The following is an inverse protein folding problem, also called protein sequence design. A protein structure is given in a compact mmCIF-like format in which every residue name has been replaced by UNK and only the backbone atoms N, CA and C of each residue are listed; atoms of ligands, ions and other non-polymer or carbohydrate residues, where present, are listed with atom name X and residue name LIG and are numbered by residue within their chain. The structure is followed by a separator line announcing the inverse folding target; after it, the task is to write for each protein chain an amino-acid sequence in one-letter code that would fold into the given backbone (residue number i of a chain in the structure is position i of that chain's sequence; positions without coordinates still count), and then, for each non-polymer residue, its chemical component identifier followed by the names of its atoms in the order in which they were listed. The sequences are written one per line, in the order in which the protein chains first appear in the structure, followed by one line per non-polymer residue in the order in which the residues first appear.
data_IF_011615677855
#
_entry.id   IF_011615677855
#
_cell.length_a   1.000
_cell.length_b   1.000
_cell.length_c   1.000
_cell.angle_alpha   90.00
_cell.angle_beta   90.00
_cell.angle_gamma   90.00
#
_symmetry.space_group_name_H-M   'P 1'
#
loop_
_entity.id
_entity.type
_entity.pdbx_description
1 polymer ?
#
# COMPACT_ATOMS: atom_id res chain seq x y z
N UNK A 1 13.44 7.22 -11.58
CA UNK A 1 12.26 6.49 -10.81
C UNK A 1 11.53 6.78 -10.31
N UNK A 2 10.58 6.33 -9.98
CA UNK A 2 9.16 6.62 -9.30
C UNK A 2 9.06 6.36 -7.98
N UNK A 3 9.27 7.54 -6.79
CA UNK A 3 9.71 7.06 -5.19
C UNK A 3 8.28 5.84 -5.20
N UNK A 4 8.88 5.24 -4.19
CA UNK A 4 8.03 4.31 -3.82
C UNK A 4 6.58 4.48 -2.48
N UNK A 5 7.00 6.02 -2.17
CA UNK A 5 6.29 6.55 -1.06
C UNK A 5 4.72 7.02 -1.66
N UNK A 6 5.65 7.68 -3.05
CA UNK A 6 4.19 8.46 -3.60
C UNK A 6 3.44 7.08 -4.58
N UNK A 7 3.98 5.92 -4.94
CA UNK A 7 2.76 4.67 -4.89
C UNK A 7 2.19 4.55 -3.65
N UNK A 8 2.68 4.46 -2.52
CA UNK A 8 2.07 3.84 -1.63
C UNK A 8 1.04 5.09 -1.01
N UNK A 9 1.70 6.22 -1.46
CA UNK A 9 0.08 7.28 -0.88
C UNK A 9 -0.69 7.20 -2.18
N UNK A 10 -0.45 7.05 -3.28
CA UNK A 10 -1.57 6.83 -4.32
C UNK A 10 -2.55 5.72 -4.17
N UNK A 11 -1.71 4.93 -3.56
CA UNK A 11 -2.66 3.54 -4.17
C UNK A 11 -3.28 3.00 -2.70
N UNK A 12 -2.56 3.78 -1.66
CA UNK A 12 -3.56 3.27 -0.16
C UNK A 12 -4.21 4.68 0.47
N UNK A 13 -3.43 5.84 0.82
CA UNK A 13 -3.86 6.66 1.17
C UNK A 13 -4.96 7.65 0.63
N UNK A 14 -4.65 7.72 -0.34
CA UNK A 14 -5.45 8.83 -1.43
C UNK A 14 -6.92 7.60 -1.56
N UNK A 15 -6.87 6.60 -1.66
CA UNK A 15 -8.39 6.00 -2.28
C UNK A 15 -9.32 5.91 -0.67
N UNK A 16 -8.66 5.75 0.72
CA UNK A 16 -9.35 5.81 1.50
C UNK A 16 -9.91 6.90 1.96
N UNK A 17 -8.85 7.78 1.82
CA UNK A 17 -9.30 9.12 1.87
C UNK A 17 -10.93 9.44 1.29
N UNK A 18 -10.86 9.14 0.16
CA UNK A 18 -11.84 9.58 -0.67
C UNK A 18 -13.34 8.55 -0.40
N UNK A 19 -12.57 6.98 0.16
CA UNK A 19 -13.98 6.65 0.22
C UNK A 19 -14.45 6.76 1.76
N UNK A 20 -13.38 7.29 2.78
CA UNK A 20 -14.56 8.04 3.97
C UNK A 20 -15.14 8.59 4.18
N UNK A 21 -14.62 10.24 2.63
CA UNK A 21 -15.26 11.30 2.26
C UNK A 21 -16.56 10.80 1.82
N UNK A 22 -16.92 10.05 1.21
CA UNK A 22 -18.08 9.69 0.28
C UNK A 22 -18.92 8.92 1.70
N UNK A 23 -18.73 8.00 2.12
CA UNK A 23 -19.10 8.16 3.31
C UNK A 23 -20.16 9.06 4.50
N UNK A 24 -19.56 9.97 4.66
CA UNK A 24 -19.90 11.08 5.11
C UNK A 24 -19.67 10.87 6.51
N UNK A 25 -19.59 9.85 7.24
CA UNK A 25 -19.49 9.34 8.36
C UNK A 25 -18.23 9.27 9.22
N UNK A 26 -18.25 9.94 10.62
CA UNK A 26 -17.09 10.17 11.54
C UNK A 26 -16.39 8.55 11.60
N UNK A 27 -15.18 8.42 11.40
CA UNK A 27 -14.41 6.98 12.07
C UNK A 27 -15.25 6.37 13.48
N UNK A 28 -15.62 6.99 14.44
CA UNK A 28 -16.00 6.77 15.55
C UNK A 28 -17.02 7.30 15.75
N UNK A 29 -18.50 6.38 15.96
CA UNK A 29 -19.81 7.00 16.64
C UNK A 29 -19.08 7.96 18.36
N UNK A 30 -17.99 7.11 19.09
CA UNK A 30 -18.15 7.00 20.16
C UNK A 30 -16.74 7.29 20.64
N UNK A 31 -16.05 8.93 20.78
CA UNK A 31 -15.03 8.97 21.46
C UNK A 31 -14.48 8.54 22.86
N UNK A 32 -15.32 8.19 23.49
CA UNK A 32 -14.74 7.77 24.85
C UNK A 32 -14.28 6.61 24.60
N UNK A 33 -13.25 6.43 25.22
CA UNK A 33 -12.29 5.35 25.56
C UNK A 33 -12.55 5.45 27.54
N UNK A 34 -13.15 4.66 27.79
CA UNK A 34 -13.40 3.85 28.81
C UNK A 34 -12.25 4.17 29.75
N UNK A 35 -12.08 4.15 30.61
CA UNK A 35 -10.42 3.73 31.42
C UNK A 35 -10.29 2.27 31.62
N UNK A 36 -11.17 1.57 31.23
CA UNK A 36 -11.42 0.34 31.73
C UNK A 36 -11.01 -0.10 29.91
N UNK A 37 -11.00 0.49 29.08
CA UNK A 37 -10.74 -0.27 27.26
C UNK A 37 -9.36 -0.35 27.46
N UNK A 38 -7.90 0.45 28.48
CA UNK A 38 -6.84 -0.45 28.67
C UNK A 38 -6.43 -1.76 28.89
N UNK A 39 -7.40 -1.98 30.24
CA UNK A 39 -7.29 -3.07 30.54
C UNK A 39 -7.68 -4.56 29.95
N UNK A 40 -8.71 -4.25 29.31
CA UNK A 40 -9.72 -5.31 28.07
C UNK A 40 -8.49 -5.11 26.61
N UNK A 41 -8.19 -4.04 26.25
CA UNK A 41 -6.86 -4.30 25.03
C UNK A 41 -5.43 -4.86 25.88
N UNK A 42 -5.05 -4.96 26.90
CA UNK A 42 -4.10 -5.73 27.05
C UNK A 42 -4.65 -6.92 27.15
N UNK A 43 -5.63 -7.60 27.94
CA UNK A 43 -6.09 -8.80 27.97
C UNK A 43 -6.42 -9.09 26.42
N UNK A 44 -6.74 -8.43 25.91
CA UNK A 44 -7.08 -9.29 24.30
C UNK A 44 -6.01 -9.64 23.79
N UNK A 45 -4.87 -8.50 23.57
CA UNK A 45 -3.29 -9.06 23.13
C UNK A 45 -2.79 -9.94 23.89
N UNK A 46 -3.15 -10.43 25.19
CA UNK A 46 -2.68 -11.36 26.42
C UNK A 46 -3.10 -12.57 25.91
N UNK A 47 -4.39 -12.79 25.32
CA UNK A 47 -5.31 -13.54 25.05
C UNK A 47 -4.92 -14.55 23.14
N UNK A 48 -3.94 -13.41 22.51
CA UNK A 48 -3.76 -13.44 21.54
C UNK A 48 -2.33 -13.20 21.07
N UNK A 49 -1.48 -13.51 22.27
CA UNK A 49 -0.12 -13.10 22.28
C UNK A 49 0.80 -14.71 21.47
N UNK A 50 0.06 -15.75 20.87
CA UNK A 50 0.58 -16.83 20.01
C UNK A 50 0.72 -16.29 18.38
N UNK A 51 -0.52 -15.18 18.27
CA UNK A 51 -0.62 -14.74 17.36
C UNK A 51 0.65 -13.38 17.01
N UNK A 52 0.52 -12.83 17.65
CA UNK A 52 1.56 -11.59 17.93
C UNK A 52 2.84 -12.56 17.58
N UNK A 53 3.14 -13.30 18.41
CA UNK A 53 4.72 -13.99 17.88
C UNK A 53 4.75 -14.58 16.71
N UNK A 54 3.67 -15.05 16.45
CA UNK A 54 4.07 -15.69 14.68
C UNK A 54 4.17 -14.40 13.83
N UNK A 55 3.07 -13.20 13.82
CA UNK A 55 3.40 -12.21 13.42
C UNK A 55 4.27 -11.35 13.58
N UNK A 56 4.84 -11.41 14.59
CA UNK A 56 6.28 -10.80 14.68
C UNK A 56 7.37 -11.39 13.39
N UNK A 57 7.50 -12.73 13.85
CA UNK A 57 8.62 -13.29 12.98
C UNK A 57 8.32 -13.29 11.73
N UNK A 58 6.90 -13.33 11.21
CA UNK A 58 6.74 -13.56 9.75
C UNK A 58 7.61 -11.43 9.43
N UNK A 59 6.95 -10.83 10.44
CA UNK A 59 7.69 -9.17 9.96
C UNK A 59 8.93 -9.42 10.09
N UNK A 60 9.58 -9.94 11.22
CA UNK A 60 11.05 -9.64 10.78
C UNK A 60 12.01 -10.52 10.02
N UNK A 61 11.12 -11.77 9.39
CA UNK A 61 11.48 -12.25 7.94
C UNK A 61 11.04 -11.42 6.98
N UNK A 62 10.60 -10.77 6.83
CA UNK A 62 9.79 -10.01 5.64
C UNK A 62 10.69 -8.92 5.61
N UNK A 63 11.19 -7.97 6.90
CA UNK A 63 12.20 -6.64 7.38
C UNK A 63 13.47 -7.14 6.58
N UNK A 64 13.72 -8.75 6.79
CA UNK A 64 15.06 -8.45 6.72
C UNK A 64 15.05 -8.92 4.82
N UNK A 65 14.34 -8.62 4.20
CA UNK A 65 14.50 -8.57 2.80
C UNK A 65 14.31 -7.69 2.16
N UNK A 66 15.53 -7.03 1.42
CA UNK A 66 15.63 -5.69 1.26
C UNK A 66 14.68 -5.65 -0.04
N UNK A 67 13.84 -4.24 -0.24
CA UNK A 67 12.79 -3.86 -1.11
C UNK A 67 11.34 -4.31 -1.14
N UNK A 68 11.35 -5.37 -0.22
CA UNK A 68 9.99 -5.36 0.26
C UNK A 68 8.95 -4.54 1.58
N UNK A 69 10.01 -3.94 1.98
CA UNK A 69 9.72 -2.79 3.35
C UNK A 69 8.23 -2.71 4.12
N UNK A 70 7.91 -1.69 4.75
CA UNK A 70 7.06 -1.77 5.69
C UNK A 70 5.44 -2.06 4.94
N UNK A 71 5.35 -1.42 3.60
CA UNK A 71 4.04 -1.59 2.82
C UNK A 71 3.72 -3.02 3.02
N UNK A 72 4.06 -3.67 3.26
CA UNK A 72 3.27 -5.02 2.57
C UNK A 72 3.16 -5.60 3.67
N UNK A 73 3.85 -5.93 4.70
CA UNK A 73 4.48 -6.91 5.97
C UNK A 73 3.31 -6.85 6.34
N UNK A 74 2.62 -5.70 6.58
CA UNK A 74 0.95 -5.58 7.30
C UNK A 74 -0.32 -6.57 6.92
N UNK A 75 -0.18 -6.38 5.32
CA UNK A 75 -1.24 -6.74 4.60
C UNK A 75 -1.22 -8.58 4.53
N UNK A 76 0.23 -9.05 5.06
CA UNK A 76 0.98 -10.26 4.53
C UNK A 76 0.74 -10.88 5.87
N UNK A 77 0.94 -10.03 7.52
CA UNK A 77 0.20 -10.81 8.89
C UNK A 77 -1.26 -10.89 8.79
N UNK A 78 -1.92 -9.57 8.20
CA UNK A 78 -3.28 -9.34 7.96
C UNK A 78 -3.83 -10.88 7.52
N UNK A 79 -3.30 -11.12 6.34
CA UNK A 79 -3.82 -12.36 5.76
C UNK A 79 -3.61 -13.50 6.04
N UNK A 80 -2.49 -13.39 6.68
CA UNK A 80 -1.86 -14.91 7.49
C UNK A 80 -2.84 -15.00 8.83
N UNK A 81 -3.11 -14.14 9.30
CA UNK A 81 -3.92 -14.32 10.13
C UNK A 81 -5.87 -14.82 10.33
N UNK A 82 -5.97 -13.81 9.30
CA UNK A 82 -7.06 -14.04 8.60
C UNK A 82 -7.81 -15.98 8.20
N UNK A 83 -6.32 -16.66 7.52
CA UNK A 83 -6.09 -17.79 6.94
C UNK A 83 -5.69 -18.82 8.51
N UNK A 84 -5.23 -18.12 9.46
CA UNK A 84 -4.90 -19.34 10.44
C UNK A 84 -5.60 -19.34 11.62
N UNK A 85 -6.85 -18.01 11.80
CA UNK A 85 -7.32 -18.04 13.22
C UNK A 85 -8.96 -17.90 12.80
N UNK A 86 -9.70 -18.82 13.38
CA UNK A 86 -11.46 -19.36 13.79
C UNK A 86 -12.10 -18.11 13.36
N UNK A 87 -13.03 -18.30 13.57
CA UNK A 87 -13.85 -17.12 13.45
C UNK A 87 -13.44 -15.76 12.18
N UNK A 88 -13.17 -16.34 11.22
CA UNK A 88 -12.78 -15.65 9.66
C UNK A 88 -13.82 -14.34 9.64
N UNK A 89 -14.81 -14.68 9.59
CA UNK A 89 -15.95 -13.58 9.96
C UNK A 89 -15.76 -12.02 10.49
N UNK A 90 -15.38 -12.43 11.37
CA UNK A 90 -14.91 -11.03 12.59
C UNK A 90 -14.24 -10.00 12.06
N UNK A 91 -13.46 -10.77 11.07
CA UNK A 91 -12.30 -9.43 10.67
C UNK A 91 -13.36 -8.51 9.84
N UNK A 92 -12.62 -7.45 9.95
CA UNK A 92 -13.23 -6.16 9.45
C UNK A 92 -14.63 -5.55 10.17
N UNK A 93 -15.12 -6.20 11.39
CA UNK A 93 -15.94 -6.01 12.37
C UNK A 93 -15.53 -5.55 13.48
N UNK A 94 -14.48 -4.94 13.86
CA UNK A 94 -14.34 -4.74 14.93
C UNK A 94 -13.21 -6.31 15.43
N UNK A 95 -13.22 -7.29 15.56
CA UNK A 95 -12.08 -7.66 15.92
C UNK A 95 -10.80 -7.50 16.48
N UNK A 96 -10.17 -7.41 17.12
CA UNK A 96 -8.76 -6.92 17.66
C UNK A 96 -7.48 -7.58 16.86
N UNK A 97 -7.72 -9.11 16.54
CA UNK A 97 -6.46 -9.49 16.00
C UNK A 97 -6.49 -9.32 14.82
N UNK A 98 -7.24 -8.29 14.07
CA UNK A 98 -7.54 -7.99 12.50
C UNK A 98 -6.22 -6.45 12.72
N UNK A 99 -5.74 -6.13 14.26
CA UNK A 99 -4.71 -4.81 14.70
C UNK A 99 -3.44 -5.53 15.08
N UNK A 100 -3.84 -6.16 15.60
CA UNK A 100 -2.65 -7.19 16.62
C UNK A 100 -1.87 -7.65 15.71
N UNK A 101 -2.19 -8.51 14.57
CA UNK A 101 -1.57 -9.27 13.54
C UNK A 101 -0.82 -8.09 12.89
N UNK A 102 -1.14 -7.55 12.35
CA UNK A 102 -0.66 -6.48 11.34
C UNK A 102 0.79 -5.44 11.84
N UNK A 103 -0.11 -4.89 13.47
CA UNK A 103 0.94 -4.06 13.74
C UNK A 103 1.87 -5.03 14.78
N UNK A 104 1.75 -6.13 15.08
CA UNK A 104 3.00 -7.33 15.68
C UNK A 104 4.15 -7.04 14.62
N UNK A 105 3.91 -7.71 13.06
CA UNK A 105 4.53 -7.56 12.05
C UNK A 105 5.15 -6.08 11.79
N UNK A 106 4.34 -5.34 11.57
CA UNK A 106 4.88 -3.69 11.42
C UNK A 106 5.92 -3.56 12.33
N UNK A 107 6.04 -4.01 13.79
CA UNK A 107 7.01 -3.55 14.72
C UNK A 107 8.12 -4.20 14.48
N UNK A 108 8.15 -5.56 14.58
CA UNK A 108 8.74 -6.39 14.67
C UNK A 108 9.68 -6.56 12.83
N UNK A 109 9.43 -6.06 11.97
CA UNK A 109 10.09 -5.63 10.54
C UNK A 109 11.38 -5.04 10.63
N UNK A 110 11.18 -3.73 11.28
CA UNK A 110 12.24 -2.98 11.59
C UNK A 110 13.79 -3.51 12.37
N UNK A 111 13.31 -4.56 13.14
CA UNK A 111 14.41 -5.35 13.80
C UNK A 111 15.10 -6.18 12.48
N UNK A 112 13.92 -7.18 11.89
CA UNK A 112 14.49 -7.71 10.74
C UNK A 112 15.69 -7.16 9.49
N UNK A 113 15.15 -5.85 8.91
CA UNK A 113 15.77 -5.14 8.78
C UNK A 113 16.76 -4.25 8.78
N UNK A 114 17.26 -4.58 10.39
CA UNK A 114 18.68 -4.28 10.78
C UNK A 114 19.73 -5.28 9.88
N UNK A 115 19.39 -6.48 9.42
CA UNK A 115 20.04 -7.60 9.13
C UNK A 115 20.58 -7.05 8.32
N UNK A 116 20.08 -6.58 6.75
CA UNK A 116 21.12 -6.44 5.57
C UNK A 116 20.96 -5.12 5.84
N UNK A 117 20.82 -4.04 6.83
CA UNK A 117 21.14 -3.12 6.42
C UNK A 117 22.46 -2.88 6.87
N UNK A 118 22.90 -3.21 8.35
CA UNK A 118 24.23 -3.31 8.77
C UNK A 118 25.07 -4.00 8.39
N UNK A 119 24.50 -5.91 7.73
CA UNK A 119 25.75 -6.60 7.44
C UNK A 119 25.76 -6.39 5.97
N UNK A 120 25.15 -6.07 4.92
CA UNK A 120 25.04 -6.14 3.26
C UNK A 120 25.58 -4.27 3.00
N UNK A 121 24.91 -3.11 3.91
CA UNK A 121 25.16 -2.07 3.17
C UNK A 121 23.25 -1.34 2.57
N UNK A 122 22.22 -2.76 2.70
CA UNK A 122 21.23 -2.44 1.96
C UNK A 122 20.48 -2.31 2.79
N UNK A 123 19.85 -1.00 2.52
CA UNK A 123 18.73 -0.56 3.71
C UNK A 123 17.31 -1.27 3.17
N UNK A 124 16.58 -2.12 4.31
CA UNK A 124 15.56 -2.97 4.13
C UNK A 124 13.91 -1.95 4.12
N UNK A 125 14.23 -0.51 4.42
CA UNK A 125 13.13 0.22 4.57
C UNK A 125 13.68 1.74 4.67
N UNK A 126 12.83 2.52 4.55
CA UNK A 126 13.13 4.18 4.17
C UNK A 126 13.81 4.61 5.49
N UNK A 127 13.57 4.25 6.81
CA UNK A 127 13.98 4.31 8.07
C UNK A 127 15.60 3.73 8.07
N UNK A 128 15.74 1.91 7.70
CA UNK A 128 16.80 2.21 7.23
C UNK A 128 17.88 2.38 6.26
N UNK A 129 17.13 3.53 5.66
CA UNK A 129 18.50 4.03 4.75
C UNK A 129 18.57 5.36 4.87
N UNK A 130 18.07 6.41 6.07
CA UNK A 130 18.50 7.32 6.96
C UNK A 130 19.75 6.83 7.55
N UNK A 131 19.38 5.61 8.26
CA UNK A 131 19.80 5.33 9.54
C UNK A 131 21.81 4.65 8.95
N UNK A 132 21.50 4.19 7.34
CA UNK A 132 22.36 3.65 6.64
C UNK A 132 23.57 4.94 6.38
N UNK A 133 22.33 6.75 5.90
CA UNK A 133 23.08 7.55 5.67
C UNK A 133 23.65 8.27 7.07
N UNK A 134 23.29 7.82 8.05
CA UNK A 134 23.79 8.61 9.44
C UNK A 134 25.21 8.00 9.60
N UNK A 135 24.77 6.84 9.70
CA UNK A 135 26.62 5.47 10.05
C UNK A 135 27.51 5.95 8.93
N UNK A 136 27.40 6.06 7.85
CA UNK A 136 27.78 6.75 6.70
C UNK A 136 28.68 8.12 7.20
N UNK A 137 27.73 9.01 7.58
CA UNK A 137 28.32 10.36 8.10
C UNK A 137 29.03 10.24 9.30
N UNK A 138 29.22 9.42 10.28
CA UNK A 138 29.64 9.42 11.39
C UNK A 138 31.16 7.99 11.12
N UNK A 139 31.46 8.09 9.86
CA UNK A 139 32.77 7.50 9.60
C UNK A 139 31.96 6.08 9.48
N UNK A 140 31.11 4.84 9.92
CA UNK A 140 31.07 3.66 10.20
C UNK A 140 30.38 3.11 8.93
N UNK A 141 31.42 2.22 8.29
CA UNK A 141 30.79 1.62 7.08
C UNK A 141 30.31 -0.23 7.34
N UNK A 142 28.95 0.08 6.99
CA UNK A 142 28.03 -0.81 6.95
C UNK A 142 28.78 -1.86 6.14
N UNK A 143 28.67 -3.49 6.79
CA UNK A 143 29.44 -4.53 6.01
C UNK A 143 30.38 -5.50 6.87
N UNK A 144 31.19 -6.39 6.29
CA UNK A 144 31.88 -7.13 7.19
C UNK A 144 32.59 -6.63 8.41
N UNK A 145 32.93 -5.27 8.28
CA UNK A 145 33.41 -4.21 9.51
C UNK A 145 32.69 -4.27 10.69
N UNK A 146 31.10 -4.30 10.47
CA UNK A 146 30.38 -3.98 11.44
C UNK A 146 30.42 -5.23 12.34
N UNK A 147 30.58 -6.23 11.73
CA UNK A 147 30.67 -7.78 12.62
C UNK A 147 32.18 -7.78 13.34
N UNK A 148 33.01 -7.69 12.81
CA UNK A 148 34.43 -7.84 12.90
C UNK A 148 34.99 -6.56 14.14
N UNK A 149 34.61 -5.57 13.65
CA UNK A 149 35.06 -4.58 14.73
C UNK A 149 34.45 -3.18 15.34
N UNK A 150 33.21 -3.58 14.63
CA UNK A 150 32.17 -2.75 15.45
C UNK A 150 30.45 -3.24 16.26
N UNK A 151 30.93 -4.28 16.64
CA UNK A 151 29.71 -5.48 16.72
C UNK A 151 29.38 -4.92 18.48
N UNK A 152 29.83 -3.65 19.14
CA UNK A 152 29.07 -2.98 20.40
C UNK A 152 28.35 -2.25 19.87
N UNK A 153 28.42 -1.42 18.40
CA UNK A 153 27.81 -0.22 18.01
C UNK A 153 26.14 -1.00 17.33
N UNK A 154 26.52 -2.73 17.05
CA UNK A 154 25.60 -3.37 16.41
C UNK A 154 24.47 -3.74 17.72
N UNK A 155 25.13 -4.15 18.59
CA UNK A 155 24.30 -4.05 20.07
C UNK A 155 23.63 -2.89 20.66
N UNK A 156 24.69 -1.50 20.16
CA UNK A 156 23.76 -0.42 20.74
C UNK A 156 22.33 -0.20 19.85
N UNK A 157 22.34 -0.32 18.83
CA UNK A 157 21.14 0.22 17.65
C UNK A 157 20.25 -0.93 17.91
N UNK A 158 20.34 -2.60 18.25
CA UNK A 158 19.44 -2.93 18.56
C UNK A 158 18.99 -2.95 19.81
N UNK A 159 19.22 -2.37 20.87
CA UNK A 159 19.19 -1.81 22.22
C UNK A 159 18.45 -0.86 22.39
N UNK A 160 18.66 0.50 21.44
CA UNK A 160 17.91 1.59 21.52
C UNK A 160 16.49 1.20 20.02
N UNK A 161 16.73 0.47 19.54
CA UNK A 161 15.39 0.25 18.75
C UNK A 161 14.34 -0.62 20.25
N UNK A 162 14.65 -1.16 20.52
CA UNK A 162 14.22 -2.13 21.97
C UNK A 162 13.64 -1.25 23.37
N UNK A 163 14.51 0.03 23.44
CA UNK A 163 14.33 0.98 24.33
C UNK A 163 13.25 1.89 23.88
N UNK A 164 13.36 2.41 22.11
CA UNK A 164 12.60 3.06 21.47
C UNK A 164 10.95 2.79 21.45
N UNK A 165 10.82 1.78 21.19
CA UNK A 165 9.70 0.82 21.01
C UNK A 165 8.82 0.94 22.16
N UNK A 166 9.75 0.35 23.71
CA UNK A 166 8.64 0.40 24.86
C UNK A 166 8.72 2.15 25.40
N UNK A 167 9.23 2.66 25.14
CA UNK A 167 8.96 4.61 25.56
C UNK A 167 8.27 4.63 24.18
N UNK A 168 8.39 4.77 23.31
CA UNK A 168 7.13 5.45 21.98
C UNK A 168 5.97 4.31 22.45
N UNK A 169 6.08 2.72 22.50
CA UNK A 169 4.82 2.11 22.98
C UNK A 169 3.94 2.96 24.09
N UNK A 170 4.70 3.27 25.23
CA UNK A 170 3.91 4.01 26.77
C UNK A 170 3.24 5.60 25.87
N UNK A 171 4.29 6.25 25.06
CA UNK A 171 4.02 7.47 24.88
C UNK A 171 2.53 7.86 24.42
N UNK A 172 2.06 6.78 23.46
CA UNK A 172 1.07 6.05 22.15
C UNK A 172 -0.11 6.17 23.28
N UNK A 173 0.47 4.74 24.16
CA UNK A 173 -0.69 4.32 25.39
C UNK A 173 -1.54 5.40 25.68
N UNK A 174 -0.70 6.57 27.09
CA UNK A 174 -1.01 7.48 27.44
C UNK A 174 -1.64 8.46 26.79
N UNK A 175 -1.34 8.71 25.45
CA UNK A 175 -2.12 9.87 24.24
C UNK A 175 -3.48 9.20 24.07
N UNK A 176 -3.38 7.93 23.75
CA UNK A 176 -4.63 6.99 23.01
C UNK A 176 -5.81 7.66 23.36
N UNK A 177 -6.22 8.01 24.48
CA UNK A 177 -7.83 8.99 24.62
C UNK A 177 -7.76 9.97 24.28
N UNK A 178 -6.86 10.93 23.93
CA UNK A 178 -6.21 12.10 23.08
C UNK A 178 -6.93 11.89 21.31
N UNK A 179 -5.65 10.74 21.45
CA UNK A 179 -5.81 11.02 19.97
C UNK A 179 -7.18 10.03 19.69
N UNK A 180 -8.04 9.11 20.11
CA UNK A 180 -9.15 8.71 20.14
C UNK A 180 -10.58 10.11 19.72
N UNK A 181 -10.08 11.12 20.46
CA UNK A 181 -11.16 12.25 20.11
C UNK A 181 -10.95 12.80 18.50
N UNK A 182 -9.64 12.77 18.24
CA UNK A 182 -9.73 13.00 16.54
C UNK A 182 -10.67 11.80 16.19
N UNK A 183 -10.66 10.64 16.37
CA UNK A 183 -11.72 9.92 15.17
C UNK A 183 -13.13 10.32 15.51
N UNK A 184 -13.82 11.35 16.75
CA UNK A 184 -14.94 11.58 16.25
C UNK A 184 -15.13 12.91 15.64
N UNK A 185 -14.29 13.72 15.07
CA UNK A 185 -14.52 14.67 14.24
C UNK A 185 -14.85 14.33 12.55
N UNK A 186 -16.19 14.94 12.50
CA UNK A 186 -16.44 14.66 11.13
C UNK A 186 -14.84 15.05 9.72
N UNK A 187 -14.97 13.69 9.25
CA UNK A 187 -14.13 12.80 8.27
C UNK A 187 -13.78 14.07 7.48
N UNK A 188 -14.98 14.85 6.65
CA UNK A 188 -14.46 16.07 5.78
C UNK A 188 -14.13 17.41 6.19
N UNK A 189 -14.14 17.86 7.37
CA UNK A 189 -13.21 18.41 8.03
C UNK A 189 -11.57 18.06 7.93
N UNK A 190 -11.23 17.02 8.47
CA UNK A 190 -10.01 16.40 8.00
C UNK A 190 -9.24 16.05 6.86
N UNK A 191 -10.17 15.71 6.37
CA UNK A 191 -9.55 15.23 4.99
C UNK A 191 -8.80 16.24 4.17
N UNK A 192 -9.14 17.42 4.01
CA UNK A 192 -8.44 18.57 2.86
C UNK A 192 -6.71 18.32 3.41
N UNK A 193 -7.04 18.77 5.06
CA UNK A 193 -5.72 18.27 5.62
C UNK A 193 -4.66 17.26 4.98
N UNK A 194 -4.89 15.73 5.47
CA UNK A 194 -4.80 14.91 5.14
C UNK A 194 -4.30 14.91 3.01
N UNK A 195 -5.16 15.13 2.67
CA UNK A 195 -4.99 15.61 1.43
C UNK A 195 -3.45 16.84 1.21
N UNK A 196 -3.91 17.64 1.62
CA UNK A 196 -2.06 18.57 1.96
C UNK A 196 -1.42 18.06 1.92
N UNK A 197 -1.30 17.26 2.90
CA UNK A 197 -0.51 16.52 3.75
C UNK A 197 0.39 15.45 2.79
N UNK A 198 -0.58 14.70 1.72
CA UNK A 198 -0.27 13.45 1.03
C UNK A 198 1.08 14.27 -0.21
N UNK A 199 -0.37 15.37 -0.64
CA UNK A 199 0.71 16.10 -1.38
C UNK A 199 1.68 16.73 -1.37
N UNK A 200 2.09 17.34 -0.16
CA UNK A 200 3.10 17.44 0.38
C UNK A 200 4.65 16.59 0.73
N UNK A 201 4.03 15.38 1.13
CA UNK A 201 5.09 14.49 1.29
C UNK A 201 5.61 13.89 -0.23
N UNK A 202 4.41 13.88 -1.29
CA UNK A 202 4.90 13.34 -2.22
C UNK A 202 5.94 14.51 -3.16
N UNK A 203 5.70 16.08 -2.85
CA UNK A 203 6.44 17.12 -3.62
C UNK A 203 7.97 16.83 -2.87
N UNK A 204 7.78 16.65 -1.74
CA UNK A 204 8.74 16.41 -0.55
C UNK A 204 10.24 14.89 -1.22
N UNK A 205 9.41 14.71 -1.85
CA UNK A 205 10.24 13.15 -1.97
C UNK A 205 11.82 12.87 -2.98
N UNK A 206 10.93 14.11 -4.23
CA UNK A 206 12.30 15.13 -4.81
C UNK A 206 12.02 16.14 -5.53
N UNK A 207 11.45 17.09 -5.32
CA UNK A 207 11.14 18.31 -5.38
C UNK A 207 10.58 18.20 -6.82
N UNK A 208 10.42 17.37 -7.29
CA UNK A 208 9.85 17.56 -8.86
C UNK A 208 8.38 17.54 -9.33
N UNK A 209 7.85 18.63 -9.97
CA UNK A 209 6.11 18.65 -9.94
C UNK A 209 5.83 16.80 -10.93
N UNK A 210 6.73 16.31 -11.78
CA UNK A 210 6.28 15.27 -11.89
C UNK A 210 6.20 14.31 -11.14
N UNK A 211 6.17 14.42 -10.21
CA UNK A 211 5.71 13.33 -8.80
C UNK A 211 4.38 13.87 -8.73
N UNK A 212 3.70 14.81 -8.03
CA UNK A 212 2.56 15.52 -7.43
C UNK A 212 1.31 14.96 -8.97
N UNK A 213 1.92 14.81 -10.47
CA UNK A 213 1.05 14.77 -11.49
C UNK A 213 1.72 13.02 -11.27
N UNK A 214 2.30 12.11 -11.34
CA UNK A 214 2.34 10.36 -10.74
C UNK A 214 1.65 10.45 -9.78
N UNK A 215 1.70 10.96 -8.73
CA UNK A 215 0.08 11.16 -7.30
C UNK A 215 -1.20 11.08 -7.78
N UNK A 216 -1.00 12.48 -8.47
CA UNK A 216 -2.85 12.61 -9.33
C UNK A 216 -2.90 10.67 -10.21
N UNK A 217 -2.22 10.46 -11.02
CA UNK A 217 -2.57 9.82 -12.16
C UNK A 217 -2.80 8.03 -11.18
N UNK A 218 -1.85 7.66 -10.12
CA UNK A 218 -2.12 6.82 -9.02
C UNK A 218 -2.80 6.73 -8.67
N UNK A 219 -3.35 7.80 -8.16
CA UNK A 219 -4.71 8.33 -7.04
C UNK A 219 -5.38 7.49 -7.64
N UNK A 220 -5.92 8.39 -9.31
CA UNK A 220 -7.19 7.86 -9.50
C UNK A 220 -6.85 6.27 -10.29
N UNK A 221 -6.25 5.63 -10.30
CA UNK A 221 -6.38 4.13 -10.70
C UNK A 221 -6.54 3.66 -9.26
N UNK A 222 -5.35 3.82 -8.20
CA UNK A 222 -5.78 3.57 -6.88
C UNK A 222 -7.19 3.67 -6.51
N UNK A 223 -8.08 4.53 -6.64
CA UNK A 223 -9.31 5.14 -6.29
C UNK A 223 -10.37 4.15 -7.42
N UNK A 224 -9.91 3.66 -8.66
CA UNK A 224 -10.62 2.84 -9.65
C UNK A 224 -11.01 1.24 -8.74
N UNK A 225 -9.05 0.85 -8.61
CA UNK A 225 -8.44 -0.16 -8.26
C UNK A 225 -9.98 -0.72 -7.03
N UNK A 226 -9.61 -0.28 -6.16
CA UNK A 226 -10.52 -0.02 -4.80
C UNK A 226 -12.02 -0.29 -5.14
N UNK A 227 -12.51 0.48 -5.98
CA UNK A 227 -13.80 0.19 -6.78
C UNK A 227 -14.02 -0.81 -6.89
N UNK A 228 -13.45 -0.99 -7.74
CA UNK A 228 -13.50 -2.92 -8.66
C UNK A 228 -12.83 -3.86 -8.13
N UNK A 229 -12.42 -4.06 -6.88
CA UNK A 229 -12.25 -4.72 -5.75
C UNK A 229 -10.70 -5.27 -6.13
N UNK A 230 -10.02 -4.47 -6.83
CA UNK A 230 -8.75 -5.28 -7.38
C UNK A 230 -7.62 -4.87 -6.63
N UNK A 231 -6.98 -6.44 -6.12
CA UNK A 231 -5.46 -5.98 -5.10
C UNK A 231 -4.70 -5.01 -5.16
N UNK A 232 -4.98 -3.67 -4.97
CA UNK A 232 -3.89 -2.99 -4.77
C UNK A 232 -2.53 -3.20 -4.29
N UNK A 233 -2.05 -4.00 -2.78
CA UNK A 233 -1.60 -4.88 -2.33
C UNK A 233 -0.35 -5.36 -3.58
N UNK A 234 -1.28 -5.87 -4.02
CA UNK A 234 -0.50 -7.22 -5.45
C UNK A 234 0.21 -6.06 -6.61
N UNK A 235 -0.44 -4.78 -6.90
CA UNK A 235 0.10 -4.07 -7.64
C UNK A 235 1.73 -3.59 -6.78
N UNK A 236 1.59 -3.12 -5.79
CA UNK A 236 2.78 -2.61 -5.16
C UNK A 236 3.95 -3.37 -4.48
N UNK A 237 3.52 -4.85 -4.59
CA UNK A 237 4.23 -5.85 -4.40
C UNK A 237 5.40 -6.37 -5.77
N UNK A 238 4.51 -6.52 -6.83
CA UNK A 238 4.95 -5.79 -7.89
C UNK A 238 6.18 -5.00 -8.42
N UNK A 239 5.52 -3.93 -8.27
CA UNK A 239 6.78 -2.85 -8.23
C UNK A 239 7.54 -2.77 -7.33
N UNK A 240 7.48 -3.05 -6.89
CA UNK A 240 8.73 -2.94 -5.40
C UNK A 240 9.95 -4.16 -5.79
N UNK A 241 9.20 -5.10 -6.14
CA UNK A 241 10.08 -6.47 -6.71
C UNK A 241 10.65 -6.18 -8.32
N UNK A 242 9.90 -5.49 -8.61
CA UNK A 242 10.25 -4.91 -10.40
C UNK A 242 12.02 -5.07 -10.73
N UNK A 243 12.33 -3.79 -10.20
CA UNK A 243 13.76 -3.43 -10.06
C UNK A 243 14.72 -4.16 -9.45
N UNK A 244 14.52 -5.23 -8.96
CA UNK A 244 15.29 -6.62 -7.96
C UNK A 244 15.02 -7.64 -9.07
N UNK A 245 13.89 -7.98 -9.38
CA UNK A 245 13.16 -8.90 -10.75
C UNK A 245 14.39 -8.46 -11.62
N UNK A 246 14.04 -7.31 -12.06
CA UNK A 246 14.88 -7.36 -13.52
C UNK A 246 16.45 -7.44 -13.14
N UNK A 247 16.92 -6.72 -12.10
CA UNK A 247 18.74 -6.62 -11.84
C UNK A 247 19.35 -8.01 -11.66
N UNK A 248 18.42 -8.71 -11.50
CA UNK A 248 18.58 -10.58 -10.89
C UNK A 248 18.67 -11.30 -12.22
N UNK A 249 17.42 -10.86 -12.96
CA UNK A 249 17.15 -11.27 -14.48
C UNK A 249 18.53 -11.55 -14.86
N UNK A 250 18.98 -9.69 -15.45
CA UNK A 250 19.79 -9.49 -16.24
C UNK A 250 21.30 -9.92 -15.79
N UNK A 251 21.93 -10.05 -14.51
CA UNK A 251 23.09 -10.57 -14.07
C UNK A 251 22.94 -12.28 -14.13
N UNK A 252 21.45 -12.72 -14.44
CA UNK A 252 21.74 -14.41 -14.58
C UNK A 252 21.89 -14.48 -15.71
N UNK A 253 21.16 -13.82 -17.01
CA UNK A 253 21.77 -13.95 -18.50
C UNK A 253 22.82 -13.49 -18.85
N UNK A 254 23.24 -12.29 -18.37
CA UNK A 254 24.45 -11.77 -18.64
C UNK A 254 25.74 -13.14 -17.83
N UNK A 255 25.69 -13.61 -17.00
CA UNK A 255 26.92 -14.10 -16.31
C UNK A 255 26.52 -15.97 -16.56
N UNK A 256 24.99 -16.69 -17.25
CA UNK A 256 25.04 -17.70 -18.06
C UNK A 256 24.17 -17.94 -18.64
N UNK A 257 23.92 -17.12 -19.27
CA UNK A 257 23.48 -17.31 -20.44
C UNK A 257 21.80 -18.20 -20.18
N UNK A 258 21.27 -18.57 -20.80
CA UNK A 258 19.52 -19.14 -21.14
C UNK A 258 19.89 -20.81 -20.10
N UNK A 259 21.43 -21.33 -20.39
CA UNK A 259 21.44 -22.64 -19.32
C UNK A 259 20.90 -22.54 -17.90
N UNK A 260 20.75 -21.24 -17.19
CA UNK A 260 20.67 -21.06 -15.98
C UNK A 260 19.37 -21.93 -15.94
N UNK A 261 18.35 -22.12 -16.60
CA UNK A 261 17.21 -22.35 -16.07
C UNK A 261 17.45 -24.35 -16.20
N UNK A 262 18.73 -24.75 -16.78
CA UNK A 262 18.92 -25.77 -16.55
C UNK A 262 19.63 -26.86 -15.12
N UNK A 263 19.77 -25.48 -14.05
CA UNK A 263 20.50 -25.70 -12.87
C UNK A 263 19.27 -26.44 -12.15
N UNK A 264 19.54 -27.31 -11.52
CA UNK A 264 18.46 -28.09 -10.95
C UNK A 264 17.69 -27.22 -9.48
N UNK A 265 18.68 -26.60 -8.92
CA UNK A 265 17.90 -25.55 -8.20
C UNK A 265 16.89 -24.53 -8.96
N UNK A 266 17.41 -24.13 -10.21
CA UNK A 266 16.43 -23.07 -10.63
C UNK A 266 15.00 -24.20 -11.26
N UNK A 267 15.03 -25.22 -11.50
CA UNK A 267 14.07 -26.02 -11.88
C UNK A 267 13.29 -26.74 -10.81
N UNK A 268 14.02 -26.85 -9.42
CA UNK A 268 12.77 -26.79 -8.55
C UNK A 268 12.01 -25.66 -8.04
N UNK A 269 12.84 -25.14 -7.72
CA UNK A 269 12.10 -23.02 -7.45
C UNK A 269 11.06 -23.06 -8.26
N UNK A 270 11.10 -23.76 -10.11
CA UNK A 270 10.09 -23.15 -10.68
C UNK A 270 8.86 -24.42 -10.34
N UNK A 271 9.47 -25.38 -10.23
CA UNK A 271 8.58 -26.45 -10.11
C UNK A 271 7.21 -26.00 -8.97
N UNK A 272 8.47 -25.39 -7.77
CA UNK A 272 7.46 -24.81 -6.57
C UNK A 272 6.33 -23.71 -6.99
N UNK A 273 7.41 -23.04 -7.89
CA UNK A 273 6.30 -21.61 -7.88
C UNK A 273 5.12 -21.89 -9.04
N UNK A 274 4.90 -22.78 -9.73
CA UNK A 274 3.90 -23.45 -10.46
C UNK A 274 3.23 -24.09 -9.93
N UNK A 275 3.30 -25.01 -8.71
CA UNK A 275 2.79 -25.77 -7.93
C UNK A 275 2.07 -24.78 -6.86
N UNK A 276 2.32 -23.27 -6.61
CA UNK A 276 2.17 -22.77 -5.50
C UNK A 276 1.02 -22.11 -6.42
N UNK A 277 1.38 -21.65 -7.85
CA UNK A 277 0.08 -21.08 -8.37
C UNK A 277 -1.32 -21.63 -8.70
N UNK A 278 -0.52 -23.37 -9.07
CA UNK A 278 -1.66 -23.95 -9.29
C UNK A 278 -2.51 -24.12 -7.72
N UNK A 279 -2.02 -24.20 -6.75
CA UNK A 279 -2.55 -24.64 -5.30
C UNK A 279 -3.42 -23.41 -5.53
N UNK A 280 -2.75 -22.25 -5.26
CA UNK A 280 -3.98 -20.95 -5.00
C UNK A 280 -5.37 -20.92 -6.15
N UNK A 281 -4.91 -21.42 -7.38
CA UNK A 281 -6.13 -21.72 -8.30
C UNK A 281 -7.07 -22.64 -8.05
N UNK A 282 -6.62 -23.74 -7.49
CA UNK A 282 -7.50 -25.04 -7.32
C UNK A 282 -7.73 -25.44 -5.95
N UNK A 283 -7.43 -24.27 -5.01
CA UNK A 283 -7.94 -24.22 -3.37
C UNK A 283 -8.27 -22.67 -3.18
N UNK A 284 -9.00 -22.34 -3.96
CA UNK A 284 -9.69 -20.86 -4.19
C UNK A 284 -10.61 -21.22 -3.23
N UNK A 285 -10.57 -20.63 -2.56
CA UNK A 285 -11.34 -20.55 -0.97
C UNK A 285 -12.50 -19.63 -1.53
N UNK A 286 -13.58 -20.08 -1.54
CA UNK A 286 -15.12 -19.52 -1.51
C UNK A 286 -14.56 -18.27 -0.99
N UNK A 287 -14.61 -17.51 -1.27
CA UNK A 287 -15.04 -15.91 -0.63
C UNK A 287 -16.25 -15.63 0.12
N UNK A 288 -16.03 -15.54 0.86
CA UNK A 288 -17.66 -14.98 2.00
C UNK A 288 -18.46 -14.37 0.91
N UNK A 289 -19.88 -15.11 1.06
CA UNK A 289 -20.97 -14.75 0.23
C UNK A 289 -20.77 -13.63 -1.12
N UNK A 290 -21.02 -14.13 -2.44
CA UNK A 290 -21.33 -13.14 -3.25
C UNK A 290 -22.50 -12.23 -3.08
N UNK A 291 -21.48 -10.95 -3.50
CA UNK A 291 -22.90 -9.82 -3.39
C UNK A 291 -23.71 -9.84 -4.30
N UNK A 292 -24.91 -10.08 -3.89
CA UNK A 292 -25.94 -10.16 -4.98
C UNK A 292 -26.07 -9.29 -5.34
N UNK A 293 -25.09 -8.47 -6.70
CA UNK A 293 -25.45 -7.47 -7.38
C UNK A 293 -27.43 -7.78 -7.66
N UNK A 294 -28.44 -7.57 -6.83
CA UNK A 294 -29.45 -7.87 -7.98
C UNK A 294 -29.92 -6.53 -8.49
N UNK A 295 -29.90 -6.94 -9.81
CA UNK A 295 -30.22 -5.74 -11.13
C UNK A 295 -29.84 -6.49 -12.61
N UNK A 296 -30.04 -5.82 -13.34
CA UNK A 296 -30.01 -6.44 -15.04
C UNK A 296 -28.47 -5.69 -15.15
N UNK A 297 -27.61 -6.33 -15.05
CA UNK A 297 -26.12 -5.92 -16.04
C UNK A 297 -26.27 -5.18 -16.89
N UNK A 298 -25.95 -3.82 -16.94
CA UNK A 298 -26.21 -3.03 -18.05
C UNK A 298 -25.18 -2.49 -18.77
N UNK A 299 -24.55 -2.57 -19.83
CA UNK A 299 -23.29 -2.89 -20.58
C UNK A 299 -22.62 -1.07 -20.31
N UNK A 300 -23.62 -0.26 -19.95
CA UNK A 300 -23.11 0.98 -19.38
C UNK A 300 -22.48 1.07 -18.39
N UNK A 301 -22.85 0.16 -16.95
CA UNK A 301 -22.37 -0.29 -15.80
C UNK A 301 -21.06 -0.53 -15.68
N UNK A 302 -20.24 -1.45 -16.65
CA UNK A 302 -19.70 -2.28 -16.94
C UNK A 302 -18.48 -1.32 -17.49
N UNK A 303 -18.57 0.42 -18.37
CA UNK A 303 -18.01 0.53 -19.11
C UNK A 303 -16.35 0.99 -18.14
N UNK A 304 -16.65 1.82 -16.92
CA UNK A 304 -15.48 2.07 -16.12
C UNK A 304 -14.39 0.94 -16.31
N UNK A 305 -15.11 -0.31 -16.07
CA UNK A 305 -14.24 -1.52 -16.28
C UNK A 305 -13.63 -1.93 -17.50
N UNK A 306 -14.45 -1.59 -18.29
CA UNK A 306 -13.84 -1.87 -19.93
C UNK A 306 -12.79 -0.47 -20.21
N UNK A 307 -12.82 0.49 -19.70
CA UNK A 307 -11.79 1.19 -19.95
C UNK A 307 -10.77 0.86 -19.45
N UNK A 308 -10.20 1.02 -17.70
CA UNK A 308 -9.42 0.42 -16.96
C UNK A 308 -8.95 -0.92 -17.86
N UNK A 309 -9.35 -2.12 -18.49
CA UNK A 309 -8.51 -2.86 -19.24
C UNK A 309 -8.14 -2.65 -20.32
N UNK A 310 -9.01 -1.88 -21.15
CA UNK A 310 -8.33 -1.85 -22.26
C UNK A 310 -7.26 -0.51 -21.98
N UNK A 311 -7.09 0.32 -21.05
CA UNK A 311 -6.11 1.22 -20.34
C UNK A 311 -4.88 0.27 -20.10
N UNK A 312 -5.33 -0.83 -19.43
CA UNK A 312 -3.51 -1.70 -19.24
C UNK A 312 -3.46 -2.81 -20.54
N UNK A 313 -4.52 -3.10 -21.67
CA UNK A 313 -3.84 -3.25 -22.66
C UNK A 313 -2.79 -2.82 -23.57
N UNK A 314 -3.60 -1.17 -23.19
CA UNK A 314 -2.82 -0.47 -24.53
C UNK A 314 -1.45 0.26 -23.48
N UNK A 315 -0.88 0.11 -22.46
CA UNK A 315 0.05 0.19 -21.56
C UNK A 315 0.98 -0.73 -21.81
N UNK A 316 0.39 -2.20 -21.68
CA UNK A 316 1.24 -3.74 -22.01
C UNK A 316 1.48 -3.34 -23.48
N UNK A 317 0.97 -3.46 -24.48
CA UNK A 317 1.09 -3.07 -26.03
C UNK A 317 2.05 -2.13 -26.24
N UNK A 318 2.37 -0.34 -25.59
CA UNK A 318 3.40 -0.04 -25.47
C UNK A 318 4.19 -0.29 -25.02
N UNK A 319 4.54 -0.74 -23.83
CA UNK A 319 6.19 -1.44 -23.25
C UNK A 319 6.21 -2.96 -24.24
N UNK A 320 5.51 -3.55 -24.42
CA UNK A 320 6.06 -4.52 -25.40
C UNK A 320 6.59 -4.05 -27.02
N UNK A 321 5.90 -2.89 -27.67
CA UNK A 321 6.40 -2.24 -28.58
C UNK A 321 8.10 -1.30 -28.58
N UNK A 322 8.29 -1.08 -27.46
CA UNK A 322 9.54 -0.14 -26.91
C UNK A 322 10.16 -1.22 -26.80
N UNK A 323 10.17 -2.25 -26.12
CA UNK A 323 10.93 -3.57 -25.70
C UNK A 323 11.63 -4.08 -27.15
N UNK A 324 11.11 -3.86 -27.71
CA UNK A 324 11.28 -4.18 -29.35
C UNK A 324 12.50 -3.61 -29.95
N UNK A 325 12.70 -2.45 -29.41
CA UNK A 325 13.73 -1.72 -30.13
C UNK A 325 15.06 -1.55 -29.32
N UNK A 326 14.94 -2.28 -27.88
CA UNK A 326 16.12 -2.47 -27.07
C UNK A 326 16.78 -3.09 -27.43
N UNK A 327 18.35 -3.74 -27.47
CA UNK A 327 18.97 -4.96 -27.15
C UNK A 327 18.40 -6.20 -26.70
N UNK A 328 18.78 -7.60 -27.15
CA UNK A 328 18.22 -8.65 -26.71
C UNK A 328 17.92 -8.68 -24.93
N UNK A 329 19.25 -8.27 -24.60
CA UNK A 329 19.46 -8.18 -23.29
C UNK A 329 18.84 -7.13 -22.41
N UNK A 330 18.50 -6.01 -22.67
CA UNK A 330 17.82 -4.79 -22.33
C UNK A 330 16.31 -4.82 -22.06
N UNK A 331 16.08 -5.73 -23.55
CA UNK A 331 14.60 -5.85 -23.68
C UNK A 331 14.31 -6.61 -23.04
N UNK A 332 14.82 -7.75 -22.83
CA UNK A 332 13.80 -8.95 -22.17
C UNK A 332 12.74 -8.42 -21.07
N UNK A 333 13.40 -8.00 -20.01
CA UNK A 333 12.50 -8.15 -18.71
C UNK A 333 11.15 -7.09 -19.12
N UNK A 334 11.18 -5.96 -19.76
CA UNK A 334 10.14 -5.64 -20.15
C UNK A 334 8.89 -6.37 -21.35
N UNK A 335 9.62 -7.00 -21.79
CA UNK A 335 9.31 -7.90 -23.27
C UNK A 335 8.18 -9.17 -22.33
N UNK A 336 8.94 -9.75 -21.33
CA UNK A 336 8.46 -10.75 -20.56
C UNK A 336 7.64 -10.20 -19.74
N UNK A 337 7.57 -9.32 -19.04
CA UNK A 337 6.37 -8.50 -18.85
C UNK A 337 5.18 -8.29 -19.09
N UNK A 338 5.55 -7.52 -19.96
CA UNK A 338 4.46 -6.88 -21.37
C UNK A 338 3.47 -8.34 -21.44
N UNK A 339 4.57 -9.23 -22.04
CA UNK A 339 3.79 -10.42 -22.52
C UNK A 339 2.78 -11.29 -21.70
N UNK A 340 3.84 -11.58 -20.46
CA UNK A 340 2.93 -11.83 -19.28
C UNK A 340 1.42 -11.38 -18.53
N UNK A 341 1.57 -9.88 -18.54
CA UNK A 341 0.45 -9.35 -18.65
C UNK A 341 -0.55 -9.17 -19.44
N UNK A 342 -0.23 -9.42 -20.96
CA UNK A 342 -1.47 -9.77 -21.79
C UNK A 342 -1.91 -10.84 -21.93
N UNK A 343 -0.69 -12.09 -20.86
CA UNK A 343 -1.37 -13.60 -21.56
C UNK A 343 -2.58 -13.85 -20.08
N UNK A 344 -1.95 -12.95 -19.05
CA UNK A 344 -3.19 -13.36 -17.85
C UNK A 344 -4.38 -12.34 -17.99
N UNK A 345 -4.57 -11.10 -18.47
CA UNK A 345 -5.25 -10.53 -19.28
C UNK A 345 -6.52 -11.11 -19.91
N UNK A 346 -6.21 -11.89 -21.41
CA UNK A 346 -6.93 -12.43 -21.99
C UNK A 346 -7.78 -13.50 -21.60
N UNK A 347 -7.71 -14.23 -20.35
CA UNK A 347 -8.56 -14.85 -19.81
C UNK A 347 -9.92 -13.99 -18.64
N UNK A 348 -9.55 -12.89 -18.56
CA UNK A 348 -10.37 -11.75 -17.83
C UNK A 348 -11.08 -10.70 -18.85
N UNK A 349 -10.59 -10.89 -19.95
CA UNK A 349 -11.06 -9.73 -21.13
C UNK A 349 -12.64 -10.64 -21.81
N UNK A 350 -11.62 -12.26 -22.24
CA UNK A 350 -12.83 -12.95 -22.71
C UNK A 350 -14.15 -13.32 -21.39
N UNK A 351 -13.48 -13.48 -20.16
CA UNK A 351 -14.53 -13.60 -19.24
C UNK A 351 -15.88 -12.32 -19.45
N UNK A 352 -15.16 -10.82 -19.47
CA UNK A 352 -15.75 -10.36 -19.21
C UNK A 352 -16.70 -10.08 -20.72
N UNK A 353 -16.33 -10.39 -21.62
CA UNK A 353 -16.50 -10.54 -22.87
C UNK A 353 -18.00 -11.14 -23.02
N UNK A 354 -17.98 -12.47 -22.70
CA UNK A 354 -18.66 -13.74 -22.46
C UNK A 354 -19.95 -13.83 -21.41
N UNK A 355 -19.58 -12.74 -20.31
CA UNK A 355 -20.43 -12.61 -18.99
C UNK A 355 -20.82 -13.80 -18.61
N UNK A 356 -19.80 -14.92 -18.51
CA UNK A 356 -19.71 -16.28 -17.70
C UNK A 356 -18.81 -15.92 -16.62
N UNK A 357 -18.52 -14.23 -16.36
CA UNK A 357 -17.64 -14.36 -15.09
C UNK A 357 -18.57 -14.28 -13.97
N UNK A 358 -18.21 -14.94 -12.64
CA UNK A 358 -18.55 -15.21 -11.34
C UNK A 358 -19.13 -13.52 -11.19
N UNK A 359 -19.80 -12.97 -10.09
CA UNK A 359 -19.91 -11.61 -9.65
C UNK A 359 -19.40 -11.37 -9.53
N UNK A 360 -18.24 -11.98 -8.56
CA UNK A 360 -16.76 -11.33 -7.90
C UNK A 360 -15.88 -10.62 -8.92
N UNK A 361 -16.50 -10.82 -10.78
CA UNK A 361 -15.41 -10.09 -11.75
C UNK A 361 -16.77 -8.48 -11.79
N UNK A 362 -17.34 -8.62 -11.64
CA UNK A 362 -18.21 -7.38 -11.81
C UNK A 362 -18.67 -6.35 -10.62
N UNK A 363 -17.84 -6.63 -8.98
CA UNK A 363 -17.58 -5.62 -8.19
C UNK A 363 -17.58 -4.36 -8.72
N UNK A 364 -18.25 -4.27 -8.31
CA UNK A 364 -18.67 -2.74 -8.33
C UNK A 364 -19.04 -1.44 -6.55
N UNK A 365 -17.93 -0.74 -5.90
CA UNK A 365 -18.28 -0.67 -4.67
C UNK A 365 -19.29 0.35 -4.61
N UNK A 366 -19.31 1.05 -5.85
CA UNK A 366 -20.27 2.56 -5.81
C UNK A 366 -21.96 2.20 -6.27
N UNK A 367 -22.18 0.83 -6.67
CA UNK A 367 -23.27 0.32 -6.69
C UNK A 367 -24.46 -0.24 -5.26
N UNK A 368 -23.23 -0.05 -4.41
CA UNK A 368 -23.65 -0.26 -3.01
C UNK A 368 -23.82 1.04 -2.26
N UNK A 369 -25.04 2.21 -2.65
CA UNK A 369 -25.31 2.90 -2.15
C UNK A 369 -24.13 3.87 -1.24
N UNK A 370 -24.03 5.16 -2.38
CA UNK A 370 -24.04 6.60 -1.64
C UNK A 370 -25.01 7.10 -0.88
N UNK A 371 -24.77 6.79 0.64
CA UNK A 371 -25.68 7.61 1.45
C UNK A 371 -26.55 8.91 0.75
N UNK A 372 -27.55 9.52 1.64
CA UNK A 372 -28.04 10.71 0.74
C UNK A 372 -27.19 11.34 0.79
N UNK A 373 -27.02 12.31 0.07
CA UNK A 373 -25.90 13.51 0.44
C UNK A 373 -24.83 13.79 -0.16
N UNK A 374 -24.14 12.20 -0.34
CA UNK A 374 -22.96 11.65 -0.64
C UNK A 374 -22.23 11.99 -1.84
N UNK A 375 -21.08 12.51 -2.03
CA UNK A 375 -20.83 12.81 -3.27
C UNK A 375 -20.13 11.63 -4.24
N UNK A 376 -20.00 11.61 -5.69
CA UNK A 376 -19.41 10.34 -6.73
C UNK A 376 -17.63 10.31 -6.44
N UNK A 377 -17.07 9.24 -6.33
CA UNK A 377 -16.01 9.57 -6.68
C UNK A 377 -15.13 10.61 -7.72
N UNK A 378 -15.75 11.19 -8.56
CA UNK A 378 -15.29 11.41 -9.65
C UNK A 378 -15.13 12.90 -9.21
N UNK A 379 -16.57 13.25 -8.30
CA UNK A 379 -16.33 14.95 -7.70
C UNK A 379 -15.33 15.24 -6.74
N UNK A 380 -14.25 13.85 -6.43
CA UNK A 380 -13.52 13.76 -5.22
C UNK A 380 -11.77 14.01 -6.63
N UNK A 381 -12.13 13.72 -7.32
CA UNK A 381 -11.00 13.42 -8.22
C UNK A 381 -10.99 14.79 -9.45
N UNK A 382 -11.60 15.27 -9.12
CA UNK A 382 -11.56 16.55 -9.75
C UNK A 382 -11.36 17.51 -8.69
N UNK A 383 -11.60 17.51 -7.45
CA UNK A 383 -11.18 18.21 -6.83
C UNK A 383 -9.61 17.97 -6.61
N UNK A 384 -8.78 16.89 -6.38
CA UNK A 384 -7.40 16.66 -6.45
C UNK A 384 -6.92 17.11 -7.81
N UNK A 385 -7.77 17.02 -8.96
CA UNK A 385 -7.33 17.80 -10.11
C UNK A 385 -6.87 18.95 -10.07
N UNK A 386 -8.01 19.88 -9.31
CA UNK A 386 -8.30 21.77 -9.08
C UNK A 386 -6.62 21.49 -7.81
N UNK A 387 -6.76 21.18 -6.92
CA UNK A 387 -5.46 21.08 -6.36
C UNK A 387 -4.27 21.44 -7.23
N UNK A 388 -4.00 20.27 -8.11
CA UNK A 388 -2.86 20.09 -8.75
C UNK A 388 -2.76 21.62 -9.57
N UNK A 389 -3.74 22.01 -10.26
CA UNK A 389 -3.91 23.35 -11.26
C UNK A 389 -3.17 24.28 -10.20
N UNK A 390 -4.38 24.89 -9.13
CA UNK A 390 -3.71 25.91 -8.33
C UNK A 390 -2.52 25.75 -7.80
N UNK A 391 -1.92 24.74 -7.19
CA UNK A 391 -0.68 24.34 -6.90
C UNK A 391 0.55 24.81 -7.78
N UNK A 392 -0.19 24.87 -9.82
CA UNK A 392 1.23 25.05 -10.38
C UNK A 392 1.23 26.48 -10.92
N UNK A 393 -0.52 27.01 -10.72
CA UNK A 393 -0.60 28.39 -11.13
C UNK A 393 -0.30 29.52 -10.08
N UNK A 394 -0.70 29.26 -8.72
CA UNK A 394 -0.23 30.16 -7.34
C UNK A 394 1.29 30.11 -6.71
N UNK A 395 1.55 28.47 -6.83
CA UNK A 395 2.86 28.22 -6.12
C UNK A 395 2.16 27.21 -5.20
N UNK A 396 2.90 25.84 -4.79
CA UNK A 396 2.65 24.64 -3.72
C UNK A 396 1.99 24.85 -2.45
N UNK A 397 2.88 25.89 -1.71
CA UNK A 397 1.79 26.05 -0.36
C UNK A 397 0.56 26.68 -0.37
N UNK A 398 0.55 28.39 -1.45
CA UNK A 398 -0.57 29.10 -1.26
C UNK A 398 -1.39 28.08 -2.25
N UNK A 399 -1.46 27.02 -3.14
CA UNK A 399 -2.24 26.00 -3.95
C UNK A 399 -2.77 24.97 -2.89
N UNK A 400 -2.23 24.66 -1.64
CA UNK A 400 -2.59 24.26 -0.89
C UNK A 400 -3.46 24.72 -0.21
N UNK A 401 -3.32 25.86 0.76
CA UNK A 401 -4.33 26.79 1.24
C UNK A 401 -5.21 27.03 0.42
N UNK A 402 -5.34 27.42 -0.57
CA UNK A 402 -6.71 27.57 -1.10
C UNK A 402 -7.39 26.82 -1.46
N UNK A 403 -6.81 25.32 -1.84
CA UNK A 403 -7.65 23.91 -1.93
C UNK A 403 -8.29 24.09 -0.61
N UNK A 404 -7.76 23.56 0.62
CA UNK A 404 -7.99 23.50 1.80
C UNK A 404 -9.35 24.26 2.29
N UNK A 405 -9.01 25.59 1.95
CA UNK A 405 -10.47 26.80 1.99
C UNK A 405 -11.78 26.19 1.07
N UNK A 406 -11.34 26.00 -0.20
CA UNK A 406 -12.22 25.77 -1.31
C UNK A 406 -12.30 24.47 -0.84
N UNK A 407 -12.08 23.57 -1.01
CA UNK A 407 -13.16 21.99 -0.04
C UNK A 407 -13.99 22.29 1.46
N UNK A 408 -12.97 23.08 2.02
CA UNK A 408 -13.61 23.49 3.15
C UNK A 408 -15.32 23.77 2.74
N UNK A 409 -15.32 25.07 2.50
CA UNK A 409 -16.72 25.87 1.44
C UNK A 409 -17.43 24.48 1.00
N UNK A 410 -16.71 24.44 -0.28
CA UNK A 410 -17.60 23.26 -1.14
C UNK A 410 -17.78 22.12 -0.24
N UNK A 411 -16.98 21.19 0.23
CA UNK A 411 -17.35 20.19 0.38
C UNK A 411 -18.00 19.45 2.26
N UNK A 412 -17.29 20.46 2.68
CA UNK A 412 -17.49 20.60 4.18
C UNK A 412 -18.65 21.69 4.88
N UNK A 413 -18.86 22.31 3.87
CA UNK A 413 -20.25 23.32 4.13
C UNK A 413 -19.71 24.15 4.89
N UNK A 414 -18.61 24.81 5.19
CA UNK A 414 -18.36 25.34 6.55
C UNK A 414 -18.76 26.69 5.78
N UNK A 415 -18.87 27.88 6.88
CA UNK A 415 -18.97 29.41 6.46
C UNK A 415 -17.85 29.76 5.90
N UNK A 416 -17.97 30.65 5.06
CA UNK A 416 -16.47 30.86 3.72
C UNK A 416 -15.60 31.60 5.01
N UNK A 417 -15.69 32.44 5.37
CA UNK A 417 -14.84 33.02 6.65
C UNK A 417 -13.82 32.02 7.23
N UNK A 418 -14.81 31.21 8.03
CA UNK A 418 -13.73 29.98 8.61
C UNK A 418 -13.32 28.96 7.74
N UNK A 419 -13.66 28.99 6.59
CA UNK A 419 -12.86 28.02 5.16
C UNK A 419 -11.53 29.02 5.14
N UNK A 420 -11.84 30.10 4.93
CA UNK A 420 -10.41 30.75 4.91
C UNK A 420 -9.06 31.05 5.76
N UNK A 421 -9.68 30.85 6.95
CA UNK A 421 -8.94 30.90 8.12
C UNK A 421 -8.39 29.88 8.32
N UNK A 422 -9.01 28.03 7.67
CA UNK A 422 -8.36 26.70 7.57
C UNK A 422 -7.90 26.38 6.70
N UNK A 423 -7.79 27.46 5.58
CA UNK A 423 -6.88 26.97 4.27
C UNK A 423 -5.51 28.14 4.58
N UNK A 424 -5.38 28.80 5.64
CA UNK A 424 -4.07 29.61 5.87
C UNK A 424 -3.17 29.41 7.51
#
# INVERSE_FOLDING_TARGET
PLPLVIIGLAMFATPEIVDLLRRQSTISETGRLERTGWAKGFRDWAKNWWLSLRCSMIGSLIGALPGLGGSVVDWIAYGHAVQTTKNRESYGTGDPRGVVAPESANNAKEGGALVPTLLLGIPGSGSMAILLGGLILIGIEPGKDMIDNNMDKVYLMIWSIAAANIVGAGICFFLAPQIARITTIKYTLIAPFMIGLIFFAAFQATRNWGDLIALLLLSVLGIYMKRFGWSRPALLIGFVLSTRVEASVYQTVTLYGITFLERPIVQILLVLTVLSIALAVFFKQKSSEPVTVDGPHSHLRLAPQWVFVAGVIALALYVFQDALKFNSLTGMYPLVASVSTLVFLAPVVLMMAFKRAPSDFFYDAELKSVPEGGRSAEFYIGMLVVMLLFSGLVGFVLGIAAFIALFLFRAARVLWWKAILGGV
#
